data_IF_288277691555
#
_entry.id   IF_288277691555
#
_cell.length_a   1.000
_cell.length_b   1.000
_cell.length_c   1.000
_cell.angle_alpha   90.00
_cell.angle_beta   90.00
_cell.angle_gamma   90.00
#
_symmetry.space_group_name_H-M   'P 1'
#
loop_
_entity.id
_entity.type
_entity.pdbx_description
1 polymer ?
#
# COMPACT_ATOMS: atom_id res chain seq x y z
N UNK A 1 9.52 13.24 -8.27
CA UNK A 1 7.62 12.87 -8.47
C UNK A 1 7.06 13.19 -7.62
N UNK A 2 5.49 14.03 -7.93
CA UNK A 2 5.00 14.66 -6.85
C UNK A 2 3.88 14.01 -6.59
N UNK A 3 4.12 13.07 -5.55
CA UNK A 3 2.41 12.51 -5.32
C UNK A 3 2.22 13.31 -4.39
N UNK A 4 0.45 14.38 -4.21
CA UNK A 4 -0.17 14.49 -3.12
C UNK A 4 -0.84 13.70 -2.31
N UNK A 5 0.50 12.90 -1.15
CA UNK A 5 -0.07 12.35 -0.03
C UNK A 5 -0.21 13.04 1.05
N UNK A 6 -1.71 13.18 1.09
CA UNK A 6 -2.51 13.34 2.26
C UNK A 6 -1.89 12.66 3.34
N UNK A 7 -1.08 13.19 4.18
CA UNK A 7 -0.16 12.39 5.80
C UNK A 7 -1.17 11.62 6.76
N UNK A 8 -2.79 11.07 6.86
CA UNK A 8 -3.05 11.13 7.17
C UNK A 8 -4.22 11.81 8.19
N UNK A 9 -5.38 12.11 8.95
CA UNK A 9 -5.96 12.86 9.41
C UNK A 9 -5.16 12.94 10.97
N UNK A 10 -5.35 13.44 11.65
CA UNK A 10 -5.14 13.48 13.20
C UNK A 10 -6.92 13.50 14.02
N UNK A 11 -7.78 13.48 13.14
CA UNK A 11 -9.04 12.87 13.44
C UNK A 11 -9.77 12.76 12.01
N UNK A 12 -11.30 12.11 12.65
CA UNK A 12 -12.52 12.08 11.02
C UNK A 12 -12.28 13.14 9.89
N UNK A 13 -12.30 12.65 9.14
CA UNK A 13 -12.56 13.73 7.87
C UNK A 13 -13.95 14.75 8.07
N UNK A 14 -14.96 13.90 8.27
CA UNK A 14 -16.75 14.00 8.15
C UNK A 14 -17.03 15.17 9.88
N UNK A 15 -16.81 14.25 10.52
CA UNK A 15 -17.16 15.21 11.65
C UNK A 15 -16.18 15.86 12.29
N UNK A 16 -14.83 15.66 12.55
CA UNK A 16 -13.97 16.38 12.90
C UNK A 16 -13.49 16.02 13.66
N UNK A 17 -13.61 14.96 14.61
CA UNK A 17 -13.35 14.49 15.52
C UNK A 17 -11.95 14.14 15.85
N UNK A 18 -10.78 14.43 16.81
CA UNK A 18 -10.01 13.96 16.97
C UNK A 18 -9.64 12.39 17.40
N UNK A 19 -9.05 11.93 17.24
CA UNK A 19 -8.49 10.20 17.42
C UNK A 19 -8.22 10.36 18.88
N UNK A 20 -8.55 9.51 19.89
CA UNK A 20 -8.09 9.45 21.12
C UNK A 20 -6.83 8.05 20.81
N UNK A 21 -6.35 8.17 21.73
CA UNK A 21 -5.39 7.12 22.60
C UNK A 21 -6.37 5.50 23.19
N UNK A 22 -5.41 4.68 21.82
CA UNK A 22 -6.45 3.18 21.29
C UNK A 22 -7.35 3.28 21.15
N UNK A 23 -8.20 4.51 20.36
CA UNK A 23 -8.98 4.68 19.25
C UNK A 23 -8.69 3.81 18.55
N UNK A 24 -9.90 3.35 17.88
CA UNK A 24 -9.85 2.22 16.56
C UNK A 24 -10.60 3.77 15.82
N UNK A 25 -9.81 3.39 14.35
CA UNK A 25 -10.83 4.35 13.08
C UNK A 25 -10.26 3.55 11.85
N UNK A 26 -10.82 3.64 11.20
CA UNK A 26 -11.24 3.27 9.34
C UNK A 26 -10.21 4.31 8.40
N UNK A 27 -8.80 3.65 8.05
CA UNK A 27 -7.95 4.89 6.84
C UNK A 27 -8.60 3.89 5.84
N UNK A 28 -8.66 4.83 4.81
CA UNK A 28 -9.05 4.79 3.18
C UNK A 28 -8.55 5.44 2.29
N UNK A 29 -7.97 4.86 0.92
CA UNK A 29 -7.78 5.42 -0.35
C UNK A 29 -8.18 5.63 -0.84
N UNK A 30 -8.72 6.74 -1.52
CA UNK A 30 -9.40 7.36 -2.83
C UNK A 30 -8.22 7.52 -3.94
N UNK A 31 -8.64 6.84 -5.44
CA UNK A 31 -7.68 7.10 -6.04
C UNK A 31 -8.59 8.15 -6.83
N UNK A 32 -7.87 9.17 -6.70
CA UNK A 32 -8.62 10.59 -7.75
C UNK A 32 -7.05 11.09 -8.27
N UNK A 33 -7.88 11.39 -10.10
CA UNK A 33 -6.78 11.77 -10.77
C UNK A 33 -5.55 10.77 -10.62
N UNK A 34 -5.42 10.03 -10.82
CA UNK A 34 -3.74 8.85 -10.54
C UNK A 34 -3.19 9.23 -9.19
N UNK A 35 -3.94 9.68 -8.28
CA UNK A 35 -3.08 10.23 -7.24
C UNK A 35 -4.03 9.55 -6.30
N UNK A 36 -3.48 8.91 -4.93
CA UNK A 36 -4.14 8.16 -3.83
C UNK A 36 -4.19 9.00 -2.73
N UNK A 37 -5.66 9.46 -2.23
CA UNK A 37 -5.92 10.10 -1.11
C UNK A 37 -6.26 9.34 -0.12
N UNK A 38 -5.49 9.64 0.94
CA UNK A 38 -6.67 9.02 2.91
C UNK A 38 -7.29 9.73 2.97
N UNK A 39 -8.21 9.14 3.52
CA UNK A 39 -9.40 9.96 4.16
C UNK A 39 -9.52 8.79 5.77
N UNK A 40 -9.42 9.87 6.96
CA UNK A 40 -9.89 8.73 8.28
C UNK A 40 -10.88 8.70 8.60
N UNK A 41 -11.62 7.49 9.04
CA UNK A 41 -13.12 7.97 9.73
C UNK A 41 -12.80 7.41 11.03
N UNK A 42 -13.43 8.11 12.11
CA UNK A 42 -14.19 7.06 13.35
C UNK A 42 -14.99 6.01 12.33
N UNK A 43 -15.40 5.29 13.41
CA UNK A 43 -16.05 3.80 13.43
C UNK A 43 -17.66 4.45 12.93
N UNK A 44 -18.08 5.45 14.00
CA UNK A 44 -19.51 5.99 13.41
C UNK A 44 -19.62 6.61 12.40
N UNK A 45 -18.84 6.98 11.70
CA UNK A 45 -18.49 7.79 10.22
C UNK A 45 -18.23 7.01 9.23
N UNK A 46 -17.88 5.82 9.49
CA UNK A 46 -17.48 4.89 8.63
C UNK A 46 -18.45 4.20 7.77
N UNK A 47 -18.72 4.50 6.66
CA UNK A 47 -20.05 3.60 5.57
C UNK A 47 -19.34 3.07 4.46
N UNK A 48 -17.94 2.54 4.84
CA UNK A 48 -17.71 1.32 3.77
C UNK A 48 -17.57 1.91 1.86
N UNK A 49 -17.90 0.81 1.84
CA UNK A 49 -17.99 1.12 -0.27
C UNK A 49 -19.00 1.76 -1.19
N UNK A 50 -19.67 2.79 -0.14
CA UNK A 50 -20.96 3.53 -0.86
C UNK A 50 -20.37 4.23 -2.10
N UNK A 51 -19.20 4.89 -2.32
CA UNK A 51 -18.46 6.04 -2.61
C UNK A 51 -18.04 5.01 -3.78
N UNK A 52 -17.85 4.58 -4.77
CA UNK A 52 -17.59 3.95 -5.92
C UNK A 52 -15.98 4.42 -6.23
N UNK A 53 -15.16 5.58 -5.68
CA UNK A 53 -14.25 5.64 -5.20
C UNK A 53 -13.34 5.38 -4.62
N UNK A 54 -13.74 4.47 -3.45
CA UNK A 54 -13.10 3.78 -2.97
C UNK A 54 -11.68 2.72 -3.37
N UNK A 55 -10.54 3.04 -3.03
CA UNK A 55 -9.65 2.32 -3.80
C UNK A 55 -9.41 0.94 -2.65
N UNK A 56 -8.95 1.35 -1.14
CA UNK A 56 -8.89 0.22 -0.59
C UNK A 56 -8.74 1.26 0.87
N UNK A 57 -8.71 0.17 2.11
CA UNK A 57 -9.32 0.36 3.46
C UNK A 57 -8.79 -0.43 4.27
N UNK A 58 -8.58 0.01 5.74
CA UNK A 58 -7.86 -0.98 6.65
C UNK A 58 -8.65 0.00 8.02
N UNK A 59 -8.30 -0.62 9.01
CA UNK A 59 -8.69 -0.56 10.32
C UNK A 59 -7.39 -0.05 11.23
N UNK A 60 -7.32 1.05 11.23
CA UNK A 60 -5.97 1.26 12.30
C UNK A 60 -6.35 1.50 14.15
N UNK A 61 -5.66 1.46 14.60
CA UNK A 61 -5.95 1.71 16.21
C UNK A 61 -4.64 2.88 16.59
N UNK A 62 -5.14 4.23 17.45
CA UNK A 62 -4.14 4.95 17.69
C UNK A 62 -3.37 4.38 19.30
N UNK A 63 -2.01 3.95 19.06
CA UNK A 63 -1.00 3.94 20.16
C UNK A 63 -1.36 4.48 21.38
N UNK A 64 -1.12 4.13 22.66
CA UNK A 64 -0.82 5.09 23.68
C UNK A 64 0.47 5.65 23.61
N UNK A 65 1.08 6.75 24.75
CA UNK A 65 1.65 8.17 23.96
C UNK A 65 3.11 7.53 24.11
N UNK A 66 2.90 6.27 25.27
CA UNK A 66 4.19 6.03 25.91
C UNK A 66 4.56 4.34 25.00
N UNK A 67 4.18 3.95 23.98
CA UNK A 67 4.41 2.41 23.13
C UNK A 67 4.68 3.38 21.65
N UNK A 68 5.66 2.76 21.38
CA UNK A 68 6.01 2.95 20.18
C UNK A 68 4.74 1.97 19.01
N UNK A 69 4.45 2.96 18.13
CA UNK A 69 3.20 2.64 17.39
C UNK A 69 3.38 1.63 16.65
N UNK A 70 2.58 0.81 17.51
CA UNK A 70 1.90 -0.61 17.13
C UNK A 70 0.85 -0.69 15.59
N UNK A 71 1.85 -0.06 14.11
CA UNK A 71 1.04 0.42 13.45
C UNK A 71 1.07 -1.27 12.89
N UNK A 72 0.46 -2.35 13.05
CA UNK A 72 0.39 -3.37 12.00
C UNK A 72 -0.92 -2.70 10.89
N UNK A 73 0.23 -2.66 9.86
CA UNK A 73 -0.77 -2.63 8.49
C UNK A 73 -0.88 -4.18 8.09
N UNK A 74 -1.97 -4.60 7.88
CA UNK A 74 -2.26 -6.28 7.70
C UNK A 74 -1.91 -6.22 6.35
N UNK A 75 -0.94 -7.45 5.91
CA UNK A 75 -0.75 -7.61 4.65
C UNK A 75 -1.87 -7.52 3.76
N UNK A 76 -2.84 -7.90 4.03
CA UNK A 76 -3.84 -7.62 3.62
C UNK A 76 -4.60 -7.01 2.58
N UNK A 77 -4.17 -5.57 2.84
CA UNK A 77 -3.85 -4.22 2.47
C UNK A 77 -3.04 -4.06 1.48
N UNK A 78 -1.94 -4.80 1.52
CA UNK A 78 -1.02 -4.33 0.57
C UNK A 78 -1.30 -5.67 -0.69
N UNK A 79 -1.96 -6.95 -0.16
CA UNK A 79 -2.83 -7.72 -1.33
C UNK A 79 -4.05 -7.02 -1.90
N UNK A 80 -4.93 -6.29 -1.23
CA UNK A 80 -5.83 -5.85 -2.10
C UNK A 80 -5.19 -4.74 -2.92
N UNK A 81 -4.28 -3.84 -2.40
CA UNK A 81 -3.88 -2.77 -3.22
C UNK A 81 -3.46 -3.28 -4.51
N UNK A 82 -2.45 -4.04 -4.54
CA UNK A 82 -1.39 -4.98 -5.58
C UNK A 82 -2.48 -5.97 -6.58
N UNK A 83 -3.69 -6.29 -6.08
CA UNK A 83 -4.97 -6.99 -6.61
C UNK A 83 -5.66 -6.25 -7.53
N UNK A 84 -5.68 -4.97 -7.39
CA UNK A 84 -6.31 -3.35 -7.55
C UNK A 84 -5.83 -2.95 -8.40
N UNK A 85 -4.37 -2.57 -8.83
CA UNK A 85 -3.74 -2.49 -9.78
C UNK A 85 -3.18 -2.99 -10.50
N UNK A 86 -4.19 -4.28 -10.99
CA UNK A 86 -3.60 -5.16 -12.18
C UNK A 86 -4.40 -4.94 -13.27
N UNK A 87 -3.86 -4.20 -14.15
CA UNK A 87 -4.32 -4.41 -15.58
C UNK A 87 -4.40 -2.85 -15.71
N UNK A 88 -3.69 -1.96 -14.63
CA UNK A 88 -3.72 -0.27 -14.61
C UNK A 88 -2.59 -0.06 -15.97
N UNK A 89 -2.69 0.64 -16.64
CA UNK A 89 -1.55 1.86 -18.09
C UNK A 89 -0.79 2.98 -17.36
N UNK A 90 -1.19 3.08 -16.27
CA UNK A 90 -0.58 4.25 -16.08
C UNK A 90 1.13 4.37 -15.44
N UNK A 91 2.20 4.33 -15.76
CA UNK A 91 3.45 4.69 -15.11
C UNK A 91 3.25 4.28 -13.58
N UNK A 92 2.68 5.46 -12.88
CA UNK A 92 3.19 5.81 -11.74
C UNK A 92 2.39 4.19 -11.02
N UNK A 93 1.38 3.71 -11.23
CA UNK A 93 0.45 2.57 -10.77
C UNK A 93 1.40 1.27 -10.77
N UNK A 94 1.87 1.07 -11.66
CA UNK A 94 2.83 0.32 -12.29
C UNK A 94 4.04 -0.16 -11.38
N UNK A 95 4.27 1.29 -11.70
CA UNK A 95 5.81 1.72 -10.98
C UNK A 95 5.42 0.88 -9.40
N UNK A 96 4.17 1.64 -8.36
CA UNK A 96 3.75 0.81 -6.85
C UNK A 96 3.15 -0.17 -7.13
N UNK A 97 3.03 -1.21 -8.15
CA UNK A 97 2.62 -2.37 -7.96
C UNK A 97 3.82 -3.21 -7.99
N UNK A 98 4.56 -2.83 -9.00
CA UNK A 98 5.74 -3.31 -8.74
C UNK A 98 6.61 -3.26 -7.48
N UNK A 99 6.84 -2.62 -6.87
CA UNK A 99 7.44 -1.81 -5.57
C UNK A 99 6.84 -3.10 -4.29
N UNK A 100 5.03 -2.89 -4.72
CA UNK A 100 4.52 -3.82 -3.38
C UNK A 100 4.42 -5.25 -3.49
N UNK A 101 4.68 -5.78 -4.95
CA UNK A 101 5.24 -7.05 -5.63
C UNK A 101 6.48 -7.14 -4.50
N UNK A 102 7.73 -6.92 -4.59
CA UNK A 102 8.49 -6.67 -4.23
C UNK A 102 8.49 -7.18 -2.37
N UNK A 103 7.79 -5.55 -1.83
CA UNK A 103 7.47 -6.05 -0.38
C UNK A 103 6.94 -7.70 0.29
N UNK A 104 6.00 -8.04 -0.90
CA UNK A 104 4.97 -9.34 -0.90
C UNK A 104 5.88 -10.47 -0.82
N UNK A 105 6.85 -10.20 -1.84
CA UNK A 105 7.97 -11.48 -1.84
C UNK A 105 8.39 -11.51 -0.84
N UNK A 106 9.15 -10.48 0.03
CA UNK A 106 9.51 -10.52 1.22
C UNK A 106 9.57 -10.94 2.19
N UNK A 107 8.09 -10.71 2.06
CA UNK A 107 6.84 -11.61 3.27
C UNK A 107 6.91 -12.58 3.23
N UNK A 108 7.33 -13.25 2.24
CA UNK A 108 6.99 -14.36 1.57
C UNK A 108 5.24 -14.88 1.29
N UNK A 109 4.86 -13.81 1.12
CA UNK A 109 3.46 -14.55 0.33
C UNK A 109 3.41 -14.41 -0.96
N UNK A 110 4.23 -14.22 -1.90
CA UNK A 110 4.43 -14.50 -3.00
C UNK A 110 5.62 -15.04 -3.11
N UNK A 111 5.77 -15.95 -4.38
CA UNK A 111 6.85 -16.80 -4.74
C UNK A 111 7.38 -16.21 -6.02
N UNK A 112 8.62 -15.88 -5.73
CA UNK A 112 8.89 -15.27 -7.22
C UNK A 112 9.21 -16.78 -8.09
N UNK A 113 8.58 -16.97 -9.33
CA UNK A 113 8.66 -18.15 -10.28
C UNK A 113 9.58 -17.92 -11.05
N UNK A 114 10.09 -16.78 -11.97
CA UNK A 114 10.62 -16.88 -13.27
C UNK A 114 10.29 -15.31 -13.66
N UNK A 115 12.04 -14.98 -14.25
CA UNK A 115 11.33 -13.60 -14.96
C UNK A 115 11.04 -13.72 -16.62
N UNK A 116 10.44 -12.82 -17.25
CA UNK A 116 9.80 -13.50 -18.33
C UNK A 116 10.54 -12.24 -19.43
N UNK A 117 11.21 -11.48 -20.40
CA UNK A 117 11.18 -11.28 -21.11
C UNK A 117 10.22 -10.94 -22.69
N UNK A 118 9.50 -10.25 -22.76
CA UNK A 118 8.57 -9.98 -24.15
C UNK A 118 8.25 -8.31 -24.73
N UNK A 119 8.67 -8.64 -25.82
CA UNK A 119 8.47 -7.37 -26.95
C UNK A 119 8.98 -6.34 -26.20
N UNK A 120 10.38 -6.99 -25.81
CA UNK A 120 11.86 -5.54 -25.24
C UNK A 120 11.15 -5.17 -23.78
N UNK A 121 9.95 -5.46 -23.14
CA UNK A 121 9.55 -5.49 -21.82
C UNK A 121 9.36 -6.54 -21.01
N UNK A 122 10.10 -6.00 -19.61
CA UNK A 122 10.23 -7.52 -18.79
C UNK A 122 9.17 -7.66 -17.41
N UNK A 123 9.23 -9.13 -17.61
CA UNK A 123 8.63 -9.06 -16.48
C UNK A 123 8.57 -10.25 -15.24
N UNK A 124 8.62 -10.21 -13.89
CA UNK A 124 8.65 -11.04 -12.83
C UNK A 124 7.32 -12.00 -12.80
N UNK A 125 7.31 -12.97 -13.05
CA UNK A 125 6.18 -14.12 -12.61
C UNK A 125 6.01 -14.57 -10.65
N UNK A 126 4.80 -14.27 -10.41
CA UNK A 126 4.46 -14.36 -9.05
C UNK A 126 3.89 -15.89 -8.58
N UNK A 127 4.17 -16.31 -7.90
CA UNK A 127 2.65 -17.27 -7.54
C UNK A 127 2.35 -17.23 -5.98
N UNK A 128 1.14 -17.23 -6.17
CA UNK A 128 0.28 -16.92 -4.37
C UNK A 128 0.12 -18.04 -4.15
N UNK A 129 0.42 -18.72 -3.25
CA UNK A 129 0.32 -20.17 -2.51
C UNK A 129 -1.18 -20.27 -2.20
N UNK A 130 -1.89 -19.10 -1.51
CA UNK A 130 -2.68 -18.80 -0.75
C UNK A 130 -3.88 -19.39 -1.75
N UNK A 131 -4.16 -18.64 -2.93
CA UNK A 131 -4.93 -18.88 -4.11
C UNK A 131 -5.09 -19.44 -5.25
N UNK A 132 -3.72 -20.51 -4.80
CA UNK A 132 -3.25 -21.29 -6.34
C UNK A 132 -2.62 -20.21 -7.52
N UNK A 133 -2.54 -19.35 -7.45
CA UNK A 133 -2.53 -18.22 -8.28
C UNK A 133 -1.36 -17.08 -8.88
N UNK A 134 -1.30 -17.22 -10.04
CA UNK A 134 0.18 -16.60 -10.93
C UNK A 134 -0.50 -15.06 -11.23
N UNK A 135 0.56 -14.66 -10.90
CA UNK A 135 0.60 -13.11 -11.41
C UNK A 135 1.76 -12.68 -12.48
N UNK A 136 1.13 -11.98 -13.15
CA UNK A 136 2.40 -10.92 -14.26
C UNK A 136 2.76 -9.82 -13.94
N UNK A 137 3.79 -9.61 -13.26
CA UNK A 137 3.74 -7.84 -13.28
C UNK A 137 5.13 -7.49 -13.94
N UNK A 138 4.66 -6.55 -14.71
CA UNK A 138 5.31 -5.83 -14.85
C UNK A 138 6.64 -4.98 -14.21
N UNK A 139 8.18 -5.22 -14.86
CA UNK A 139 8.74 -5.09 -14.28
C UNK A 139 9.58 -3.59 -15.11
N UNK A 140 9.47 -2.27 -14.33
CA UNK A 140 9.78 -1.10 -14.58
C UNK A 140 11.36 -0.86 -14.89
N UNK A 141 12.61 -1.92 -14.40
CA UNK A 141 13.56 -1.48 -14.03
C UNK A 141 13.88 0.07 -13.47
N UNK A 142 13.22 -0.11 -12.33
CA UNK A 142 13.44 0.78 -11.09
C UNK A 142 15.04 1.00 -10.57
N UNK A 143 15.36 2.18 -10.10
CA UNK A 143 16.63 2.33 -9.77
C UNK A 143 16.04 2.31 -8.30
N UNK A 144 17.19 1.85 -7.41
CA UNK A 144 17.09 2.01 -5.97
C UNK A 144 16.40 3.18 -5.36
N UNK A 145 16.85 4.24 -5.47
CA UNK A 145 16.45 5.51 -5.92
C UNK A 145 14.80 6.02 -5.88
N UNK A 146 14.16 5.35 -7.25
CA UNK A 146 13.03 5.15 -7.62
C UNK A 146 12.56 4.33 -6.31
N UNK A 147 12.36 3.10 -5.92
CA UNK A 147 12.06 2.17 -5.38
C UNK A 147 11.90 3.28 -3.42
N UNK A 148 13.31 3.62 -3.47
CA UNK A 148 13.04 4.39 -1.98
C UNK A 148 11.96 5.24 -2.35
N UNK A 149 12.13 6.26 -2.91
CA UNK A 149 11.00 6.85 -2.96
C UNK A 149 9.32 6.80 -2.65
N UNK A 150 9.44 5.69 -3.63
CA UNK A 150 7.73 5.08 -3.90
C UNK A 150 7.85 4.27 -2.30
N UNK A 151 8.33 3.41 -2.26
CA UNK A 151 8.38 2.90 -0.73
C UNK A 151 8.21 4.09 0.38
N UNK A 152 8.60 5.29 0.44
CA UNK A 152 8.59 5.96 1.81
C UNK A 152 7.34 6.99 1.30
N UNK A 153 6.80 7.26 0.04
CA UNK A 153 5.65 7.58 0.11
C UNK A 153 4.83 6.56 -0.20
N UNK A 154 4.90 5.43 -0.14
CA UNK A 154 3.96 4.31 0.20
C UNK A 154 3.66 4.04 1.92
N UNK A 155 5.12 4.56 2.76
CA UNK A 155 4.69 4.55 4.22
C UNK A 155 4.35 5.35 5.16
N UNK A 156 4.12 6.65 4.33
CA UNK A 156 3.76 7.82 4.73
C UNK A 156 1.68 7.63 4.01
N UNK A 157 2.17 7.44 3.39
CA UNK A 157 0.26 7.03 2.76
C UNK A 157 -0.27 6.01 3.83
N UNK A 158 0.71 4.63 4.37
CA UNK A 158 0.00 3.72 4.75
C UNK A 158 0.17 4.39 6.80
N UNK A 159 0.49 5.16 7.03
CA UNK A 159 1.45 5.56 8.33
C UNK A 159 2.13 4.21 8.83
N UNK A 160 2.81 3.31 7.73
CA UNK A 160 3.71 2.48 7.67
C UNK A 160 5.30 2.72 8.33
N UNK A 161 5.89 3.31 9.45
CA UNK A 161 7.44 3.46 9.01
C UNK A 161 8.52 2.05 8.94
N UNK A 162 7.87 1.38 9.15
CA UNK A 162 9.08 0.15 9.21
C UNK A 162 9.13 -0.22 7.35
N UNK A 163 8.07 0.02 6.91
CA UNK A 163 8.55 -0.62 5.54
C UNK A 163 9.26 -0.27 4.41
N UNK A 164 10.16 0.72 4.58
CA UNK A 164 11.13 1.18 4.21
C UNK A 164 12.28 0.10 4.52
N UNK A 165 12.61 -0.65 5.61
CA UNK A 165 13.80 -0.95 6.35
C UNK A 165 12.85 -2.68 5.52
N UNK A 166 11.28 -3.14 5.46
CA UNK A 166 10.94 -4.25 4.64
C UNK A 166 10.70 -4.46 3.35
N UNK A 167 11.08 -3.44 2.47
CA UNK A 167 11.48 -2.81 1.43
C UNK A 167 13.02 -3.38 0.82
N UNK A 168 13.41 -2.37 1.41
CA UNK A 168 14.80 -2.40 1.13
C UNK A 168 15.99 -3.01 1.81
N UNK A 169 15.83 -3.32 3.30
CA UNK A 169 16.97 -4.02 3.93
C UNK A 169 17.67 -4.96 3.15
N UNK A 170 19.13 -5.46 3.33
CA UNK A 170 19.38 -6.43 2.89
C UNK A 170 19.39 -7.47 3.21
N UNK A 171 18.91 -9.04 2.88
CA UNK A 171 18.77 -10.09 3.07
C UNK A 171 20.21 -10.19 4.08
N UNK A 172 19.99 -10.20 5.41
CA UNK A 172 21.05 -10.91 6.27
C UNK A 172 20.02 -12.21 6.59
#
# INVERSE_FOLDING_TARGET
MEWKINKGSKGCITCNKEFCEEEEYYSALFDENNSFIRKDFCVSCWNGSKNGVLFSFWKTKIPKKDKPVQRFVNTDVFLDMFTRLEGNNETQQKNLRYVIALYLIRKKIFKLKSLKKQDGEEFIILYYPKEEREFNVFNPNLKEEEIESITSEMSQLLNYPYLEQEVLGNAD
#
